data_IF_931041831674
#
_entry.id   IF_931041831674
#
_cell.length_a   1.000
_cell.length_b   1.000
_cell.length_c   1.000
_cell.angle_alpha   90.00
_cell.angle_beta   90.00
_cell.angle_gamma   90.00
#
_symmetry.space_group_name_H-M   'P 1'
#
loop_
_entity.id
_entity.type
_entity.pdbx_description
1 polymer ?
#
# COMPACT_ATOMS: atom_id res chain seq x y z
N UNK A 1 1.52 15.83 -0.22
CA UNK A 1 -0.40 16.04 -0.64
C UNK A 1 -0.83 16.55 -1.96
N UNK A 2 -0.44 17.95 -2.49
CA UNK A 2 -0.65 18.71 -3.46
C UNK A 2 -0.82 17.67 -5.23
N UNK A 3 0.68 17.35 -5.21
CA UNK A 3 0.91 16.42 -5.47
C UNK A 3 -0.12 15.07 -6.29
N UNK A 4 -0.75 14.04 -5.47
CA UNK A 4 -1.61 13.15 -5.49
C UNK A 4 -3.26 14.10 -5.76
N UNK A 5 -3.53 15.32 -5.16
CA UNK A 5 -4.64 16.18 -5.42
C UNK A 5 -4.90 16.03 -6.95
N UNK A 6 -3.83 17.08 -7.41
CA UNK A 6 -3.42 17.74 -8.79
C UNK A 6 -3.51 16.24 -9.73
N UNK A 7 -2.76 15.31 -9.83
CA UNK A 7 -3.04 13.94 -10.26
C UNK A 7 -4.09 13.79 -10.75
N UNK A 8 -5.26 13.01 -9.16
CA UNK A 8 -6.60 12.50 -9.32
C UNK A 8 -7.84 13.71 -9.34
N UNK A 9 -7.70 15.06 -9.63
CA UNK A 9 -7.89 15.76 -9.91
C UNK A 9 -7.97 15.77 -11.73
N UNK A 10 -6.77 15.47 -12.32
CA UNK A 10 -6.39 15.38 -13.43
C UNK A 10 -7.05 14.13 -14.40
N UNK A 11 -6.87 13.34 -13.50
CA UNK A 11 -7.69 11.76 -14.30
C UNK A 11 -9.17 11.86 -13.78
N UNK A 12 -10.00 12.74 -12.91
CA UNK A 12 -11.17 12.63 -12.74
C UNK A 12 -11.52 13.52 -13.78
N UNK A 13 -11.20 15.08 -14.34
CA UNK A 13 -11.28 15.65 -15.28
C UNK A 13 -11.26 15.32 -16.70
N UNK A 14 -10.11 14.25 -16.91
CA UNK A 14 -10.20 13.54 -18.41
C UNK A 14 -11.03 12.32 -18.75
N UNK A 15 -11.39 11.71 -17.28
CA UNK A 15 -12.41 11.02 -17.10
C UNK A 15 -13.90 11.46 -17.71
N UNK A 16 -13.94 12.41 -17.66
CA UNK A 16 -15.69 13.27 -18.00
C UNK A 16 -15.25 13.86 -19.17
N UNK A 17 -14.04 14.46 -19.51
CA UNK A 17 -13.93 15.08 -20.99
C UNK A 17 -14.00 13.60 -22.03
N UNK A 18 -13.88 12.59 -21.89
CA UNK A 18 -14.40 11.13 -22.61
C UNK A 18 -15.60 10.94 -22.06
N UNK A 19 -16.23 10.78 -21.21
CA UNK A 19 -17.98 11.04 -20.94
C UNK A 19 -18.41 11.92 -22.38
N UNK A 20 -18.12 12.98 -21.85
CA UNK A 20 -18.50 14.16 -22.84
C UNK A 20 -18.56 14.31 -24.55
N UNK A 21 -16.93 13.23 -24.90
CA UNK A 21 -17.15 12.77 -26.23
C UNK A 21 -18.54 11.67 -26.46
N UNK A 22 -18.55 11.05 -25.76
CA UNK A 22 -19.34 9.79 -25.77
C UNK A 22 -20.84 10.69 -25.58
N UNK A 23 -21.26 11.22 -25.14
CA UNK A 23 -22.35 11.71 -24.87
C UNK A 23 -22.31 13.14 -24.47
N UNK A 24 -22.37 14.09 -25.50
CA UNK A 24 -22.32 15.64 -25.38
C UNK A 24 -23.95 16.09 -24.66
N UNK A 25 -23.07 17.05 -23.83
CA UNK A 25 -24.29 17.40 -22.70
C UNK A 25 -24.63 18.70 -23.05
N UNK A 26 -26.02 19.37 -24.27
CA UNK A 26 -26.56 20.26 -24.40
C UNK A 26 -26.48 21.37 -23.72
N UNK A 27 -27.19 21.04 -22.15
CA UNK A 27 -27.65 21.77 -21.10
C UNK A 27 -26.15 22.58 -20.87
N UNK A 28 -24.60 21.65 -21.27
CA UNK A 28 -23.49 23.09 -20.61
C UNK A 28 -23.11 23.36 -21.67
N UNK A 29 -23.76 23.63 -22.86
CA UNK A 29 -23.51 24.17 -24.49
C UNK A 29 -22.19 23.67 -24.30
N UNK A 30 -21.97 22.14 -24.25
CA UNK A 30 -21.44 21.10 -25.24
C UNK A 30 -21.77 20.32 -25.70
N UNK A 31 -22.03 20.95 -27.28
CA UNK A 31 -22.42 20.67 -28.23
C UNK A 31 -21.50 19.73 -28.76
N UNK A 32 -20.29 20.23 -29.11
CA UNK A 32 -18.86 19.63 -29.82
C UNK A 32 -17.97 18.56 -29.49
N UNK A 33 -18.11 17.30 -30.20
CA UNK A 33 -17.25 16.95 -29.60
C UNK A 33 -15.99 17.03 -29.04
N UNK A 34 -15.33 18.26 -29.98
CA UNK A 34 -14.00 18.29 -29.96
C UNK A 34 -13.53 19.13 -28.34
N UNK A 35 -15.19 19.95 -27.97
CA UNK A 35 -14.92 20.35 -26.24
C UNK A 35 -14.66 19.42 -25.48
N UNK A 36 -15.17 17.74 -25.63
CA UNK A 36 -14.99 17.16 -24.80
C UNK A 36 -13.53 16.73 -25.04
N UNK A 37 -12.82 16.62 -26.09
CA UNK A 37 -11.55 16.34 -26.01
C UNK A 37 -10.76 17.50 -25.22
N UNK A 38 -10.92 18.26 -26.09
CA UNK A 38 -10.11 19.39 -25.02
C UNK A 38 -10.04 19.14 -23.23
N UNK A 39 -11.23 19.21 -23.04
CA UNK A 39 -11.25 18.58 -21.51
C UNK A 39 -10.49 17.47 -20.91
N UNK A 40 -10.71 16.16 -21.92
CA UNK A 40 -9.77 15.57 -21.60
C UNK A 40 -8.16 15.41 -21.73
N UNK A 41 -7.96 16.01 -22.26
CA UNK A 41 -6.53 16.75 -22.84
C UNK A 41 -6.01 17.40 -21.83
N UNK A 42 -6.92 18.51 -21.29
CA UNK A 42 -6.66 19.29 -19.98
C UNK A 42 -6.18 18.72 -19.06
N UNK A 43 -7.04 17.68 -19.05
CA UNK A 43 -6.97 16.71 -17.39
C UNK A 43 -6.13 15.62 -17.50
N UNK A 44 -5.66 15.09 -18.73
CA UNK A 44 -4.29 14.11 -18.89
C UNK A 44 -3.14 15.29 -18.36
N UNK A 45 -3.01 16.59 -19.07
CA UNK A 45 -1.81 17.59 -18.91
C UNK A 45 -1.87 17.63 -17.22
N UNK A 46 -2.93 17.93 -16.86
CA UNK A 46 -3.12 18.36 -15.01
C UNK A 46 -2.43 16.76 -14.28
N UNK A 47 -2.95 15.82 -14.65
CA UNK A 47 -2.57 14.56 -13.82
C UNK A 47 -1.04 14.46 -14.41
N UNK A 48 -0.52 14.78 -15.48
CA UNK A 48 1.05 14.70 -16.19
C UNK A 48 1.34 15.63 -15.14
N UNK A 49 1.34 16.83 -14.79
CA UNK A 49 1.46 17.84 -13.56
C UNK A 49 1.88 17.06 -12.44
N UNK A 50 0.59 16.47 -12.35
CA UNK A 50 0.52 15.71 -10.62
C UNK A 50 1.66 15.16 -10.73
N UNK A 51 1.75 13.93 -11.77
CA UNK A 51 2.94 13.14 -11.34
C UNK A 51 4.40 13.99 -11.20
N UNK A 52 4.80 14.95 -11.83
CA UNK A 52 6.13 15.37 -11.76
C UNK A 52 6.00 16.40 -10.50
N UNK A 53 4.96 16.86 -9.43
CA UNK A 53 5.18 17.34 -8.87
C UNK A 53 6.12 17.14 -7.43
N UNK A 54 7.05 17.52 -6.49
CA UNK A 54 7.54 16.71 -5.39
C UNK A 54 6.89 16.06 -4.16
N UNK A 55 7.67 15.49 -3.38
CA UNK A 55 6.62 14.96 -2.33
C UNK A 55 7.60 15.73 -1.02
N UNK A 56 7.04 16.01 0.23
CA UNK A 56 7.47 16.71 1.23
C UNK A 56 7.84 15.46 1.99
N UNK A 57 8.89 15.37 2.92
CA UNK A 57 9.26 14.28 4.18
C UNK A 57 8.38 14.88 5.17
N UNK A 58 8.17 13.49 5.56
CA UNK A 58 7.61 13.63 6.95
C UNK A 58 8.13 12.76 8.35
N UNK A 59 8.63 13.21 9.45
CA UNK A 59 9.01 12.26 10.35
C UNK A 59 7.99 12.63 11.58
N UNK A 60 8.69 11.35 12.45
CA UNK A 60 7.55 11.16 13.88
C UNK A 60 8.38 12.36 14.95
N UNK A 61 7.35 12.60 15.84
CA UNK A 61 7.44 13.76 16.65
C UNK A 61 8.04 12.85 17.88
N UNK A 62 7.61 12.03 18.19
CA UNK A 62 8.03 10.53 19.02
C UNK A 62 8.18 8.63 18.73
N UNK A 63 8.35 8.49 19.06
CA UNK A 63 8.85 6.92 19.13
C UNK A 63 7.25 6.22 19.90
N UNK A 64 6.30 5.62 19.20
CA UNK A 64 5.07 4.72 20.15
C UNK A 64 4.73 3.62 19.48
N UNK A 65 5.68 3.41 18.53
CA UNK A 65 5.24 1.79 17.93
C UNK A 65 6.83 1.12 17.19
N UNK A 66 6.81 -0.18 17.29
CA UNK A 66 7.93 -0.76 16.29
C UNK A 66 8.56 -0.20 15.41
N UNK A 67 7.60 0.48 14.17
CA UNK A 67 7.36 0.62 12.99
C UNK A 67 8.52 2.26 13.02
N UNK A 68 7.94 2.80 14.18
CA UNK A 68 8.75 4.04 14.63
C UNK A 68 10.46 3.74 14.51
N UNK A 69 10.57 3.19 14.90
CA UNK A 69 12.08 2.33 15.45
C UNK A 69 13.04 2.54 13.94
N UNK A 70 11.92 2.03 12.73
CA UNK A 70 12.79 1.70 11.81
C UNK A 70 12.04 2.41 10.65
N UNK A 71 11.25 3.02 10.21
CA UNK A 71 10.73 4.02 9.21
C UNK A 71 10.88 5.63 10.34
N UNK A 72 11.51 6.05 10.87
CA UNK A 72 11.48 7.44 11.61
C UNK A 72 11.07 8.68 10.81
N UNK A 73 11.20 8.18 9.53
CA UNK A 73 10.73 9.10 8.10
C UNK A 73 10.36 8.53 6.93
N UNK A 74 9.34 9.14 6.51
CA UNK A 74 8.96 8.94 5.17
C UNK A 74 8.24 10.40 4.14
N UNK A 75 8.19 10.03 3.16
CA UNK A 75 7.37 10.44 1.95
C UNK A 75 6.55 10.19 1.85
N UNK A 76 6.03 8.64 1.73
CA UNK A 76 4.87 8.45 1.40
C UNK A 76 4.11 7.57 2.67
N UNK A 77 3.02 7.57 2.77
CA UNK A 77 2.58 6.82 3.74
C UNK A 77 0.47 6.45 3.60
N UNK A 78 0.36 5.38 3.99
CA UNK A 78 -0.72 4.24 3.81
C UNK A 78 -1.27 3.31 4.85
N UNK A 79 -2.45 4.55 5.61
CA UNK A 79 -3.03 3.86 7.30
C UNK A 79 -4.26 3.59 7.13
N UNK A 80 -4.48 2.14 7.49
CA UNK A 80 -5.93 1.97 7.60
C UNK A 80 -6.25 1.27 9.17
N UNK A 81 -7.63 1.05 9.40
CA UNK A 81 -8.08 0.57 10.65
C UNK A 81 -9.40 -0.15 10.43
N UNK A 82 -9.66 -0.99 11.79
CA UNK A 82 -10.75 -1.88 11.71
C UNK A 82 -10.59 -2.01 12.86
N UNK A 83 -12.07 -2.30 13.66
CA UNK A 83 -12.30 -3.17 14.96
C UNK A 83 -12.68 -4.66 14.51
N UNK A 84 -12.78 -5.37 15.76
CA UNK A 84 -12.83 -7.03 15.52
C UNK A 84 -13.04 -7.04 16.58
N UNK A 85 -13.92 -7.97 16.76
CA UNK A 85 -14.89 -8.83 17.96
C UNK A 85 -14.26 -9.90 18.80
N UNK A 86 -13.07 -9.73 18.86
CA UNK A 86 -11.85 -10.99 19.32
C UNK A 86 -11.12 -10.23 20.01
N UNK A 87 -10.32 -11.38 21.13
CA UNK A 87 -9.13 -10.77 21.80
C UNK A 87 -7.88 -10.52 20.93
N UNK A 88 -6.94 -9.55 21.95
CA UNK A 88 -6.09 -9.43 20.84
C UNK A 88 -4.98 -10.61 20.68
N UNK A 89 -4.63 -11.39 21.45
CA UNK A 89 -4.02 -12.69 20.88
C UNK A 89 -4.78 -13.16 19.46
N UNK A 90 -5.87 -13.69 19.56
CA UNK A 90 -6.47 -14.04 18.63
C UNK A 90 -6.66 -13.56 16.90
N UNK A 91 -6.67 -12.01 17.62
CA UNK A 91 -6.41 -11.36 16.20
C UNK A 91 -4.97 -11.28 15.52
N UNK A 92 -4.06 -11.39 16.95
CA UNK A 92 -2.65 -11.13 16.18
C UNK A 92 -1.69 -12.41 15.02
N UNK A 93 -3.03 -13.87 16.08
CA UNK A 93 -3.12 -14.89 15.43
C UNK A 93 -3.59 -15.12 13.90
N UNK A 94 -4.44 -14.36 13.46
CA UNK A 94 -5.08 -14.22 12.46
C UNK A 94 -4.31 -13.54 11.17
N UNK A 95 -3.54 -12.58 11.43
CA UNK A 95 -2.78 -11.44 11.15
C UNK A 95 -1.47 -12.95 10.59
N UNK A 96 -1.01 -13.52 11.14
CA UNK A 96 0.38 -14.31 10.86
C UNK A 96 -0.51 -15.46 10.23
N UNK A 97 -2.07 -15.86 10.05
CA UNK A 97 -2.31 -17.02 9.38
C UNK A 97 -3.08 -16.83 7.70
N UNK A 98 -3.51 -15.63 7.82
CA UNK A 98 -4.05 -14.89 6.68
C UNK A 98 -3.40 -15.32 5.30
N UNK A 99 -3.91 -15.64 4.34
CA UNK A 99 -3.62 -16.28 3.16
C UNK A 99 -4.22 -15.26 1.88
N UNK A 100 -3.60 -15.37 0.86
CA UNK A 100 -4.17 -14.54 -0.45
C UNK A 100 -5.00 -15.10 -1.15
N UNK A 101 -5.21 -16.34 -0.69
CA UNK A 101 -6.94 -16.13 -0.98
C UNK A 101 -8.31 -16.32 -0.03
N UNK A 102 -7.90 -15.42 0.85
CA UNK A 102 -8.87 -15.14 1.90
C UNK A 102 -9.10 -13.58 1.79
N UNK A 103 -8.25 -13.06 0.72
CA UNK A 103 -8.00 -11.51 1.05
C UNK A 103 -8.89 -10.92 -0.51
N UNK A 104 -10.14 -10.66 -0.48
CA UNK A 104 -11.35 -10.63 -1.88
C UNK A 104 -9.91 -9.52 -2.85
N UNK A 105 -9.96 -9.65 -3.69
CA UNK A 105 -9.51 -8.94 -5.11
C UNK A 105 -8.65 -8.93 -5.01
N UNK A 106 -7.47 -9.86 -4.53
CA UNK A 106 -6.27 -9.65 -3.84
C UNK A 106 -5.35 -9.79 -5.33
N UNK A 107 -5.68 -11.17 -5.67
CA UNK A 107 -5.24 -11.75 -7.19
C UNK A 107 -5.49 -10.81 -8.57
N UNK A 108 -6.76 -9.94 -8.24
CA UNK A 108 -6.92 -9.44 -9.66
C UNK A 108 -6.12 -8.23 -9.63
N UNK A 109 -6.03 -7.78 -8.58
CA UNK A 109 -5.54 -6.22 -8.13
C UNK A 109 -4.06 -6.43 -8.60
N UNK A 110 -3.37 -7.33 -7.79
CA UNK A 110 -1.85 -7.92 -7.86
C UNK A 110 -1.64 -8.05 -9.19
N UNK A 111 -2.52 -8.71 -10.22
CA UNK A 111 -2.01 -9.23 -11.59
C UNK A 111 -2.57 -7.57 -12.66
N UNK A 112 -3.55 -7.20 -12.17
CA UNK A 112 -3.52 -5.83 -13.06
C UNK A 112 -1.78 -5.12 -12.51
N UNK A 113 -1.37 -4.64 -10.90
CA UNK A 113 -0.13 -4.00 -10.92
C UNK A 113 0.87 -4.92 -11.93
N UNK A 114 0.89 -6.15 -11.42
CA UNK A 114 2.18 -6.59 -12.64
C UNK A 114 2.27 -6.33 -13.78
N UNK A 115 1.01 -5.69 -14.03
CA UNK A 115 0.69 -6.01 -16.04
C UNK A 115 0.05 -7.04 -16.59
N UNK A 116 -0.56 -7.95 -15.78
CA UNK A 116 -0.78 -9.30 -16.70
C UNK A 116 0.81 -10.32 -16.13
N UNK A 117 1.59 -10.11 -16.04
CA UNK A 117 2.90 -11.12 -16.30
C UNK A 117 3.06 -12.17 -15.08
N UNK A 118 3.60 -13.14 -15.40
CA UNK A 118 3.73 -13.84 -14.52
C UNK A 118 5.47 -13.15 -13.58
N UNK A 119 5.50 -13.46 -12.31
CA UNK A 119 6.57 -13.21 -11.80
C UNK A 119 6.94 -14.48 -10.67
N UNK A 120 8.21 -14.42 -10.09
CA UNK A 120 8.36 -15.63 -9.36
C UNK A 120 7.76 -15.35 -8.16
N UNK A 121 7.65 -16.29 -7.00
CA UNK A 121 6.91 -16.40 -5.90
C UNK A 121 7.35 -15.03 -5.34
N UNK A 122 5.83 -13.94 -4.99
CA UNK A 122 6.57 -13.09 -4.01
C UNK A 122 4.89 -12.41 -3.55
N UNK A 123 4.76 -11.68 -2.43
CA UNK A 123 4.07 -10.96 -2.19
C UNK A 123 2.66 -10.05 -3.07
N UNK A 124 2.87 -9.84 -4.23
CA UNK A 124 2.30 -9.96 -5.34
C UNK A 124 1.91 -10.92 -6.39
N UNK A 125 2.46 -12.04 -6.43
CA UNK A 125 2.35 -13.14 -6.45
C UNK A 125 2.08 -14.54 -5.15
N UNK A 126 1.36 -14.01 -4.60
CA UNK A 126 1.61 -14.96 -3.38
C UNK A 126 0.32 -16.49 -3.99
N UNK A 127 0.58 -17.58 -3.72
CA UNK A 127 0.01 -18.94 -3.64
C UNK A 127 -0.95 -19.07 -2.50
N UNK A 128 -1.35 -19.71 -2.88
CA UNK A 128 -2.92 -20.33 -1.49
C UNK A 128 -2.53 -21.08 -0.32
N UNK A 129 -1.43 -21.71 0.00
CA UNK A 129 -1.08 -22.37 0.51
C UNK A 129 -0.35 -21.75 1.84
N UNK A 130 0.57 -20.57 1.69
CA UNK A 130 1.06 -20.54 2.82
C UNK A 130 0.57 -19.14 3.50
N UNK A 131 0.56 -18.74 4.82
CA UNK A 131 0.40 -17.06 4.90
C UNK A 131 1.08 -16.38 4.01
N UNK A 132 0.40 -14.76 4.06
CA UNK A 132 0.73 -13.86 3.11
C UNK A 132 1.89 -13.58 3.86
N UNK A 133 2.40 -13.59 4.77
CA UNK A 133 3.82 -13.05 5.73
C UNK A 133 4.43 -13.96 5.50
N UNK A 134 4.51 -15.25 5.59
CA UNK A 134 5.30 -15.94 5.22
C UNK A 134 5.57 -16.02 3.84
N UNK A 135 4.88 -16.35 3.02
CA UNK A 135 5.05 -15.50 1.63
C UNK A 135 5.98 -14.41 1.47
N UNK A 136 5.67 -13.11 1.82
CA UNK A 136 6.34 -11.68 2.03
C UNK A 136 7.97 -12.02 2.22
N UNK A 137 8.01 -12.90 3.87
CA UNK A 137 9.34 -12.69 4.10
C UNK A 137 10.30 -13.56 3.47
N UNK A 138 9.80 -14.81 2.83
CA UNK A 138 10.46 -16.04 1.86
C UNK A 138 11.30 -15.09 0.91
N UNK A 139 10.28 -14.15 0.41
CA UNK A 139 10.47 -13.46 -0.82
C UNK A 139 10.70 -12.03 -0.76
N UNK A 140 11.42 -11.70 0.04
CA UNK A 140 11.90 -9.98 -0.81
C UNK A 140 11.56 -9.39 0.36
N UNK A 141 10.49 -10.00 1.94
CA UNK A 141 10.70 -9.17 2.73
C UNK A 141 11.38 -9.41 4.23
N UNK A 142 11.70 -8.58 5.37
CA UNK A 142 12.08 -9.29 6.16
C UNK A 142 11.34 -8.71 7.16
N UNK A 143 11.09 -9.47 8.38
CA UNK A 143 10.83 -9.37 9.71
C UNK A 143 11.49 -8.62 10.36
N UNK A 144 11.08 -7.22 10.76
CA UNK A 144 12.16 -6.19 11.31
C UNK A 144 11.79 -6.71 12.82
N UNK A 145 10.57 -6.56 13.34
CA UNK A 145 10.38 -7.35 14.71
C UNK A 145 9.02 -7.53 15.07
N UNK A 146 8.71 -8.06 16.12
CA UNK A 146 7.37 -9.00 16.16
C UNK A 146 7.30 -9.21 18.00
N UNK A 147 6.77 -8.52 18.57
CA UNK A 147 6.17 -8.15 19.30
C UNK A 147 4.63 -8.61 19.99
N UNK A 148 4.74 -10.00 19.91
CA UNK A 148 3.18 -10.74 20.32
C UNK A 148 2.62 -10.29 21.53
N UNK A 149 0.91 -10.54 21.65
CA UNK A 149 0.56 -9.70 20.32
C UNK A 149 -0.44 -8.43 19.55
N UNK A 150 0.79 -7.22 20.07
CA UNK A 150 0.78 -5.89 20.16
C UNK A 150 1.16 -5.48 18.55
N UNK A 151 2.22 -6.17 18.04
CA UNK A 151 2.81 -5.17 16.72
C UNK A 151 3.78 -6.52 16.05
N UNK A 152 3.23 -6.63 14.63
CA UNK A 152 4.48 -7.32 13.44
C UNK A 152 4.91 -6.23 13.10
N UNK A 153 5.80 -6.17 12.43
CA UNK A 153 6.99 -5.42 11.58
C UNK A 153 7.59 -6.01 10.12
N UNK A 154 7.49 -5.65 9.06
CA UNK A 154 8.21 -6.00 7.84
C UNK A 154 8.49 -5.00 6.96
N UNK A 155 9.46 -5.38 6.15
CA UNK A 155 9.97 -4.47 5.43
C UNK A 155 10.92 -4.67 4.26
N UNK A 156 10.97 -4.44 3.08
CA UNK A 156 11.11 -4.67 1.84
C UNK A 156 11.83 -3.17 1.46
N UNK A 157 12.92 -3.76 0.16
CA UNK A 157 14.11 -2.62 -0.47
C UNK A 157 12.79 -2.76 -1.92
N UNK A 158 12.46 -1.58 -2.08
CA UNK A 158 11.69 -1.39 -3.06
C UNK A 158 11.88 -0.59 -4.46
N UNK A 159 13.21 0.10 -3.91
CA UNK A 159 14.40 0.00 -5.04
C UNK A 159 15.21 0.31 -4.78
N UNK A 160 16.19 0.10 -6.14
CA UNK A 160 17.50 0.03 -5.79
C UNK A 160 18.59 0.39 -6.89
N UNK A 161 19.68 0.61 -7.51
CA UNK A 161 20.17 0.78 -8.27
C UNK A 161 20.34 -0.43 -9.12
N UNK A 162 20.49 -0.56 -10.80
CA UNK A 162 20.51 -2.17 -10.87
C UNK A 162 21.84 -2.89 -10.50
N UNK A 163 21.85 -4.12 -10.62
CA UNK A 163 22.71 -4.70 -10.12
C UNK A 163 22.95 -4.84 -8.74
N UNK A 164 22.34 -4.00 -7.92
CA UNK A 164 22.63 -4.49 -5.97
C UNK A 164 22.24 -5.84 -5.83
N UNK A 165 23.28 -6.12 -5.20
CA UNK A 165 23.22 -7.66 -4.46
C UNK A 165 23.25 -7.09 -3.00
N UNK A 166 22.70 -7.93 -2.24
CA UNK A 166 22.82 -7.74 -0.80
C UNK A 166 22.11 -8.78 0.24
N UNK A 167 22.08 -9.53 1.21
CA UNK A 167 21.38 -9.84 2.16
C UNK A 167 20.41 -8.79 2.90
N UNK A 168 19.03 -9.04 2.77
CA UNK A 168 17.90 -7.79 3.28
C UNK A 168 18.18 -8.31 4.93
N UNK A 169 18.86 -7.40 5.76
CA UNK A 169 18.85 -7.56 6.98
C UNK A 169 17.68 -6.64 7.66
N UNK A 170 17.78 -6.76 9.11
CA UNK A 170 16.64 -5.49 9.90
C UNK A 170 17.67 -4.23 9.72
N UNK A 171 18.80 -4.68 10.33
CA UNK A 171 19.90 -3.68 10.40
C UNK A 171 19.60 -2.52 9.37
N UNK A 172 19.98 -3.00 7.76
CA UNK A 172 19.64 -2.30 6.59
C UNK A 172 18.52 -1.07 7.13
N UNK A 173 17.58 -0.84 7.66
CA UNK A 173 16.39 -0.06 8.05
C UNK A 173 16.98 0.69 9.24
N UNK A 174 18.06 0.46 9.83
CA UNK A 174 18.57 1.22 10.75
C UNK A 174 19.70 2.07 10.49
N UNK A 175 20.31 1.92 9.17
CA UNK A 175 21.06 2.53 8.41
C UNK A 175 20.94 3.83 7.48
N UNK A 176 21.56 4.78 7.49
CA UNK A 176 21.90 5.86 5.70
C UNK A 176 21.50 4.89 5.14
N UNK A 177 20.45 4.77 3.54
CA UNK A 177 20.45 4.42 2.63
C UNK A 177 21.33 5.03 1.64
N UNK A 178 22.09 4.05 0.52
CA UNK A 178 22.95 4.63 -0.33
C UNK A 178 21.74 5.39 -1.26
N UNK A 179 22.59 5.82 -2.11
CA UNK A 179 21.83 7.10 -3.00
C UNK A 179 20.86 5.83 -4.21
N UNK A 180 19.84 6.10 -4.72
CA UNK A 180 19.34 5.12 -4.84
C UNK A 180 18.52 4.50 -4.68
N UNK A 181 18.15 4.53 -3.60
CA UNK A 181 17.56 3.00 -2.79
C UNK A 181 16.37 3.65 -2.08
N UNK A 182 15.02 2.88 -1.70
CA UNK A 182 13.77 2.80 -1.44
C UNK A 182 13.52 1.69 -0.73
N UNK A 183 13.26 2.17 0.73
CA UNK A 183 12.53 1.23 2.23
C UNK A 183 10.82 1.75 1.62
N UNK A 184 10.58 0.05 2.15
CA UNK A 184 9.29 0.23 2.42
C UNK A 184 9.04 -0.54 3.39
N UNK A 185 8.20 0.21 4.60
CA UNK A 185 8.43 -0.58 6.15
C UNK A 185 6.64 -0.44 6.38
N UNK A 186 5.87 -1.74 6.75
CA UNK A 186 4.96 -2.14 7.40
C UNK A 186 4.48 -2.59 8.92
N UNK A 187 3.50 -2.31 9.29
CA UNK A 187 3.49 -2.51 10.75
C UNK A 187 1.93 -3.60 10.78
N UNK A 188 1.28 -3.97 10.96
CA UNK A 188 0.18 -4.30 11.91
C UNK A 188 0.49 -3.99 13.79
N UNK A 189 -0.94 -3.47 13.56
CA UNK A 189 -0.86 -3.06 15.13
C UNK A 189 -2.05 -3.54 15.64
N UNK A 190 -1.83 -4.30 16.63
CA UNK A 190 -3.52 -4.80 17.75
C UNK A 190 -3.45 -4.06 18.98
N UNK A 191 -4.62 -3.53 19.45
CA UNK A 191 -4.47 -2.71 20.86
C UNK A 191 -5.71 -3.50 21.11
N UNK A 192 -5.86 -3.36 22.62
CA UNK A 192 -7.63 -3.96 23.18
C UNK A 192 -8.66 -2.75 22.91
N UNK A 193 -9.85 -3.27 22.34
CA UNK A 193 -10.43 -2.25 22.61
C UNK A 193 -11.98 -2.84 23.17
N UNK A 194 -11.81 -2.75 24.69
CA UNK A 194 -13.00 -3.25 25.64
C UNK A 194 -12.44 -4.69 25.67
N UNK A 195 -13.76 -5.67 26.24
CA UNK A 195 -13.17 -6.65 27.51
C UNK A 195 -12.60 -7.73 25.75
N UNK A 196 -13.34 -8.12 24.74
CA UNK A 196 -13.34 -9.46 24.09
C UNK A 196 -13.01 -8.31 22.68
N UNK A 197 -13.05 -7.29 22.58
CA UNK A 197 -12.19 -6.69 21.51
C UNK A 197 -11.35 -6.23 21.01
N UNK A 198 -10.67 -5.69 19.78
CA UNK A 198 -9.61 -5.23 19.41
C UNK A 198 -9.85 -4.12 18.33
N UNK A 199 -8.76 -2.64 18.47
CA UNK A 199 -8.60 -2.51 17.07
C UNK A 199 -7.58 -2.24 16.71
N UNK A 200 -7.26 -3.10 15.16
CA UNK A 200 -6.25 -3.42 13.98
C UNK A 200 -6.18 -2.19 13.48
N UNK A 201 -4.65 -1.78 13.14
CA UNK A 201 -4.37 -0.92 12.20
C UNK A 201 -3.10 -1.48 11.71
N UNK A 202 -3.17 -1.12 10.48
CA UNK A 202 -1.67 -1.64 9.53
C UNK A 202 -1.43 0.08 8.91
N UNK A 203 -0.04 0.16 8.91
CA UNK A 203 1.04 1.32 8.41
C UNK A 203 1.44 0.70 7.51
N UNK A 204 1.60 1.52 6.54
CA UNK A 204 2.98 1.60 5.84
C UNK A 204 4.14 2.58 4.89
N UNK A 205 5.33 3.00 5.42
CA UNK A 205 5.68 3.90 5.31
C UNK A 205 6.62 3.84 4.22
N UNK A 206 7.13 4.60 3.50
CA UNK A 206 8.29 4.59 2.34
C UNK A 206 9.10 5.53 2.20
N UNK A 207 10.13 5.77 2.65
CA UNK A 207 11.48 6.35 2.33
C UNK A 207 12.33 6.52 1.27
N UNK A 208 13.06 7.24 0.41
CA UNK A 208 13.37 7.28 -0.93
C UNK A 208 14.69 8.19 -1.04
N UNK A 209 15.69 8.14 -0.63
CA UNK A 209 16.91 9.05 -0.13
C UNK A 209 17.22 10.08 -0.98
N UNK A 210 16.97 9.61 -2.28
CA UNK A 210 17.47 10.63 -3.69
C UNK A 210 16.80 11.16 -3.90
N UNK A 211 16.57 12.80 -4.57
CA UNK A 211 15.30 12.83 -5.45
C UNK A 211 15.07 12.36 -6.62
N UNK A 212 16.09 11.71 -7.15
CA UNK A 212 15.39 10.98 -8.39
C UNK A 212 14.55 9.74 -7.84
N UNK A 213 14.92 9.26 -7.06
CA UNK A 213 14.52 8.16 -6.49
C UNK A 213 12.30 8.37 -5.44
N UNK A 214 12.71 9.59 -5.07
CA UNK A 214 11.33 10.18 -4.73
C UNK A 214 10.32 10.54 -5.88
N UNK A 215 11.09 10.83 -6.88
CA UNK A 215 9.94 11.40 -8.34
C UNK A 215 9.44 9.87 -8.53
N UNK A 216 10.39 8.89 -8.81
CA UNK A 216 10.20 8.19 -9.71
C UNK A 216 9.43 7.02 -8.67
N UNK A 217 9.26 7.10 -7.51
CA UNK A 217 8.41 6.05 -6.36
C UNK A 217 7.16 6.94 -6.48
N UNK A 218 7.60 8.49 -6.36
CA UNK A 218 5.69 9.37 -6.20
C UNK A 218 5.45 9.25 -7.77
N UNK A 219 5.42 8.81 -8.83
CA UNK A 219 4.92 8.15 -10.36
C UNK A 219 4.06 7.29 -9.75
N UNK A 220 4.65 6.05 -9.33
CA UNK A 220 4.56 4.77 -9.15
C UNK A 220 3.15 4.32 -7.82
N UNK A 221 3.39 5.76 -6.96
CA UNK A 221 2.70 5.44 -6.32
C UNK A 221 0.99 6.20 -5.81
N UNK A 222 1.14 7.36 -6.94
CA UNK A 222 0.05 8.11 -7.35
C UNK A 222 -0.72 7.00 -8.04
N UNK A 223 -0.36 5.85 -8.93
CA UNK A 223 -0.98 5.10 -10.00
C UNK A 223 -1.29 4.37 -9.25
N UNK A 224 -0.79 3.31 -8.19
CA UNK A 224 -0.71 2.26 -7.49
C UNK A 224 -1.88 2.52 -6.75
N UNK A 225 -1.69 3.50 -5.65
CA UNK A 225 -2.16 4.13 -4.49
C UNK A 225 -3.79 3.32 -4.07
N UNK A 226 -4.70 3.64 -5.25
CA UNK A 226 -6.22 2.81 -5.08
C UNK A 226 -6.08 1.60 -4.80
N UNK A 227 -5.15 1.25 -5.89
CA UNK A 227 -5.14 -0.37 -5.52
C UNK A 227 -4.84 -0.85 -4.42
N UNK A 228 -3.65 -0.51 -4.05
CA UNK A 228 -3.17 -0.19 -2.71
C UNK A 228 -4.10 -0.54 -1.35
N UNK A 229 -4.36 0.17 -1.55
CA UNK A 229 -5.74 0.64 -0.84
C UNK A 229 -6.82 0.11 -0.38
N UNK A 230 -7.39 -0.92 -1.12
CA UNK A 230 -8.05 -1.49 -1.70
C UNK A 230 -7.34 -2.95 -0.59
N UNK A 231 -6.26 -3.22 -1.03
CA UNK A 231 -5.95 -4.46 -0.59
C UNK A 231 -5.71 -4.37 0.49
N UNK A 232 -5.30 -3.17 1.30
CA UNK A 232 -4.92 -3.03 2.68
C UNK A 232 -6.37 -3.27 3.23
N UNK A 233 -7.60 -2.73 3.05
CA UNK A 233 -8.83 -2.56 3.66
C UNK A 233 -9.24 -4.46 3.55
N UNK A 234 -8.92 -4.84 2.28
CA UNK A 234 -9.61 -6.21 2.28
C UNK A 234 -8.47 -7.37 3.30
N UNK A 235 -7.29 -6.93 3.10
CA UNK A 235 -6.82 -7.31 3.98
C UNK A 235 -6.79 -7.52 5.58
N UNK A 236 -7.26 -6.68 6.19
CA UNK A 236 -7.87 -5.88 7.23
C UNK A 236 -9.14 -7.00 7.53
N UNK A 237 -10.25 -6.92 6.67
CA UNK A 237 -11.38 -7.79 6.57
C UNK A 237 -11.15 -9.37 6.86
N UNK A 238 -10.37 -10.13 5.73
CA UNK A 238 -9.91 -10.91 6.10
C UNK A 238 -9.16 -11.53 7.72
N UNK A 239 -8.37 -10.67 7.74
CA UNK A 239 -7.96 -10.57 9.60
C UNK A 239 -9.17 -10.89 10.54
N UNK A 240 -10.39 -10.07 10.32
CA UNK A 240 -11.43 -9.98 11.00
C UNK A 240 -12.51 -11.17 10.89
N UNK A 241 -12.60 -11.65 9.62
CA UNK A 241 -13.25 -12.38 9.26
C UNK A 241 -12.94 -14.25 10.26
N UNK A 242 -11.49 -13.99 9.88
CA UNK A 242 -10.53 -15.44 10.54
C UNK A 242 -10.43 -15.50 12.04
N UNK A 243 -10.27 -14.35 12.70
CA UNK A 243 -10.12 -13.68 14.17
C UNK A 243 -11.33 -13.94 14.71
N UNK A 244 -12.81 -13.55 13.86
CA UNK A 244 -14.42 -13.80 14.40
C UNK A 244 -15.19 -14.76 14.36
N UNK A 245 -14.35 -15.76 13.70
CA UNK A 245 -14.72 -17.22 13.27
C UNK A 245 -14.80 -18.33 14.59
N UNK A 246 -15.34 -18.96 14.65
CA UNK A 246 -15.82 -19.93 15.93
C UNK A 246 -14.29 -21.00 15.95
N UNK A 247 -13.82 -21.29 17.00
CA UNK A 247 -12.52 -22.02 16.81
C UNK A 247 -12.67 -23.62 16.91
N UNK A 248 -13.53 -24.09 16.12
CA UNK A 248 -13.76 -25.15 16.15
C UNK A 248 -14.39 -25.65 14.80
N UNK A 249 -13.82 -26.17 13.99
CA UNK A 249 -14.00 -27.36 13.10
C UNK A 249 -12.81 -27.90 12.00
N UNK A 250 -11.77 -28.16 12.37
CA UNK A 250 -10.74 -28.26 11.79
C UNK A 250 -10.39 -29.81 12.16
N UNK A 251 -11.26 -30.89 12.01
CA UNK A 251 -10.55 -32.40 12.07
C UNK A 251 -10.27 -32.27 10.53
#
# INVERSE_FOLDING_TARGET
MWGSVTFYSGVIIAAAGVGLVVKPIRRLGITARWRGLAVAAAGVVLAGIGLLLPVSESRISRVETRLDEYAPAWQFREVHAIRIAAPPARVFEAIRRVRADEILLFRTLTWIRRGGRELPPSILNAGSRDSLIDIATANGFVRLAEDAPRELVIGAVVMAPPGTRGALTPEVFQKPLPPGFGLATMNFVVRADGPNGSRVSTETRVFADSPSAQRRFAAYWRVIYPGSAIIRRMWLRAIRHRAESPTGSGE
#
